data_IF_068862631046
#
_entry.id   IF_068862631046
#
_cell.length_a   1.000
_cell.length_b   1.000
_cell.length_c   1.000
_cell.angle_alpha   90.00
_cell.angle_beta   90.00
_cell.angle_gamma   90.00
#
_symmetry.space_group_name_H-M   'P 1'
#
loop_
_entity.id
_entity.type
_entity.pdbx_description
1 polymer ?
#
# COMPACT_ATOMS: atom_id res chain seq x y z
N UNK A 1 10.06 10.20 -30.03
CA UNK A 1 9.65 10.47 -28.26
C UNK A 1 10.03 9.36 -27.77
N UNK A 2 10.30 8.80 -26.40
CA UNK A 2 9.38 7.73 -25.66
C UNK A 2 8.76 8.79 -24.69
N UNK A 3 7.51 8.08 -24.70
CA UNK A 3 6.85 8.49 -23.51
C UNK A 3 6.86 8.40 -22.22
N UNK A 4 6.85 9.47 -21.41
CA UNK A 4 7.43 9.46 -19.89
C UNK A 4 7.19 8.32 -18.69
N UNK A 5 7.96 7.23 -18.36
CA UNK A 5 7.88 6.45 -17.34
C UNK A 5 6.48 6.62 -16.64
N UNK A 6 5.49 5.80 -16.24
CA UNK A 6 4.60 6.27 -15.72
C UNK A 6 4.57 6.39 -13.95
N UNK A 7 4.42 7.33 -13.14
CA UNK A 7 4.94 7.64 -11.81
C UNK A 7 3.83 6.99 -11.21
N UNK A 8 4.52 5.62 -10.22
CA UNK A 8 4.00 5.05 -9.43
C UNK A 8 3.84 5.29 -8.09
N UNK A 9 3.23 5.34 -7.31
CA UNK A 9 2.46 5.69 -5.86
C UNK A 9 2.40 4.63 -5.21
N UNK A 10 3.13 4.27 -4.46
CA UNK A 10 2.23 3.47 -3.34
C UNK A 10 1.64 4.04 -1.75
N UNK A 11 0.93 3.61 -1.64
CA UNK A 11 -0.29 4.34 -0.72
C UNK A 11 -0.58 3.15 0.00
N UNK A 12 0.08 3.64 1.95
CA UNK A 12 0.11 2.57 2.71
C UNK A 12 -1.34 3.18 4.24
N UNK A 13 -2.33 2.62 4.02
CA UNK A 13 -3.47 2.89 5.25
C UNK A 13 -2.91 2.49 6.47
N UNK A 14 -2.12 3.09 7.66
CA UNK A 14 -1.80 2.83 8.72
C UNK A 14 -2.64 3.21 10.03
N UNK A 15 -2.39 2.00 10.54
CA UNK A 15 -3.09 2.08 12.15
C UNK A 15 -2.84 1.06 13.12
N UNK A 16 -1.64 1.91 13.89
CA UNK A 16 -1.02 0.80 14.90
C UNK A 16 0.05 0.03 14.16
N UNK A 17 0.65 0.33 13.36
CA UNK A 17 1.44 -0.73 12.01
C UNK A 17 2.96 -0.70 12.62
N UNK A 18 3.47 -0.27 13.89
CA UNK A 18 4.55 0.04 14.08
C UNK A 18 5.46 -1.48 14.13
N UNK A 19 5.10 -2.63 14.65
CA UNK A 19 5.67 -4.02 14.42
C UNK A 19 5.72 -3.98 13.25
N UNK A 20 5.31 -4.01 12.12
CA UNK A 20 5.23 -4.45 10.38
C UNK A 20 5.47 -3.40 9.81
N UNK A 21 5.44 -2.22 9.65
CA UNK A 21 5.80 -1.25 8.66
C UNK A 21 7.34 -1.43 8.13
N UNK A 22 8.33 -1.44 8.95
CA UNK A 22 9.79 -1.69 8.45
C UNK A 22 10.00 -2.74 7.70
N UNK A 23 8.93 -3.90 8.06
CA UNK A 23 9.46 -5.30 7.00
C UNK A 23 8.63 -5.11 5.67
N UNK A 24 7.56 -4.29 5.72
CA UNK A 24 6.43 -4.11 4.71
C UNK A 24 7.50 -3.05 3.75
N UNK A 25 7.41 -2.03 4.20
CA UNK A 25 8.45 -1.03 3.53
C UNK A 25 9.79 -1.67 2.61
N UNK A 26 10.78 -2.32 3.34
CA UNK A 26 12.24 -3.50 3.08
C UNK A 26 11.90 -3.99 1.98
N UNK A 27 10.21 -4.67 1.64
CA UNK A 27 10.28 -5.27 0.85
C UNK A 27 9.51 -4.96 -0.25
N UNK A 28 9.35 -3.58 -0.97
CA UNK A 28 8.47 -2.99 -1.97
C UNK A 28 9.79 -2.78 -3.11
N UNK A 29 9.53 -2.70 -4.03
CA UNK A 29 10.41 -2.86 -5.23
C UNK A 29 11.25 -1.38 -5.69
N UNK A 30 11.79 -0.57 -4.47
CA UNK A 30 11.98 0.61 -4.70
C UNK A 30 12.02 1.07 -5.62
N UNK A 31 12.75 0.18 -6.85
CA UNK A 31 13.80 0.87 -8.27
C UNK A 31 12.31 1.01 -9.42
N UNK A 32 10.83 0.51 -8.80
CA UNK A 32 9.80 0.44 -9.62
C UNK A 32 8.92 1.61 -8.78
N UNK A 33 9.11 2.20 -7.64
CA UNK A 33 8.33 3.04 -7.13
C UNK A 33 9.08 4.18 -6.50
N UNK A 34 8.16 5.27 -7.06
CA UNK A 34 8.52 6.89 -7.25
C UNK A 34 8.59 7.45 -6.18
N UNK A 35 7.16 6.64 -5.61
CA UNK A 35 6.53 8.00 -3.98
C UNK A 35 6.33 6.55 -3.09
N UNK A 36 6.32 6.56 -1.87
CA UNK A 36 5.76 5.80 -0.63
C UNK A 36 4.70 7.09 -0.07
N UNK A 37 3.55 7.15 0.31
CA UNK A 37 2.77 8.14 0.90
C UNK A 37 2.01 6.84 2.31
N UNK A 38 2.25 7.27 3.42
CA UNK A 38 1.71 6.97 4.66
C UNK A 38 0.29 7.93 5.22
N UNK A 39 -0.63 7.35 4.88
CA UNK A 39 -1.57 8.07 5.69
C UNK A 39 -1.88 7.37 7.32
N UNK A 40 -1.70 7.89 8.63
CA UNK A 40 -2.29 7.37 9.90
C UNK A 40 -3.54 7.47 10.10
N UNK A 41 -3.93 7.05 10.39
CA UNK A 41 -5.28 7.06 11.23
C UNK A 41 -5.52 7.15 12.83
N UNK A 42 -4.74 7.81 12.89
CA UNK A 42 -4.36 7.96 14.38
C UNK A 42 -4.00 6.89 15.50
N UNK A 43 -3.12 6.11 14.98
CA UNK A 43 -2.07 5.42 15.74
C UNK A 43 -1.89 6.63 17.62
N UNK A 44 -1.89 4.96 17.93
CA UNK A 44 -1.09 5.55 19.43
C UNK A 44 0.38 4.18 19.68
N UNK A 45 1.02 4.46 18.75
CA UNK A 45 1.89 3.37 18.64
C UNK A 45 3.27 4.66 18.12
N UNK A 46 3.60 3.87 17.39
CA UNK A 46 5.39 4.63 17.28
C UNK A 46 5.19 4.55 15.53
N UNK A 47 4.24 4.12 15.12
CA UNK A 47 3.69 4.30 13.65
C UNK A 47 4.42 5.21 12.96
N UNK A 48 4.13 6.52 13.22
CA UNK A 48 4.88 7.70 12.39
C UNK A 48 6.25 8.29 12.99
N UNK A 49 6.66 8.02 14.01
CA UNK A 49 8.38 8.07 14.21
C UNK A 49 8.84 6.72 13.04
N UNK A 50 8.13 5.11 12.89
CA UNK A 50 8.67 4.78 12.40
C UNK A 50 8.85 5.71 10.82
N UNK A 51 7.77 5.81 10.64
CA UNK A 51 7.14 6.55 9.34
C UNK A 51 8.39 7.08 8.46
N UNK A 52 8.59 8.30 9.49
CA UNK A 52 9.18 9.04 9.37
C UNK A 52 11.02 9.01 9.47
N UNK A 53 11.03 8.17 10.28
CA UNK A 53 12.70 7.70 10.00
C UNK A 53 13.08 6.90 8.17
N UNK A 54 11.97 5.88 8.16
CA UNK A 54 12.16 5.26 6.26
C UNK A 54 11.75 6.60 5.36
N UNK A 55 11.58 7.78 5.68
CA UNK A 55 11.66 8.67 4.68
C UNK A 55 10.11 8.84 4.06
N UNK A 56 9.34 8.04 4.31
CA UNK A 56 7.78 8.39 3.99
C UNK A 56 7.17 9.66 3.70
N UNK A 57 6.32 9.89 2.93
CA UNK A 57 5.80 11.48 2.87
C UNK A 57 4.58 11.03 4.31
N UNK A 58 4.29 11.63 4.95
CA UNK A 58 3.16 11.26 5.98
C UNK A 58 2.03 12.36 6.09
N UNK A 59 0.86 11.64 5.64
CA UNK A 59 -0.55 12.20 6.29
C UNK A 59 -1.04 11.42 7.65
N UNK A 60 -1.12 12.09 8.42
CA UNK A 60 -2.06 12.28 9.90
C UNK A 60 -3.67 12.59 9.75
N UNK A 61 -4.35 11.46 10.08
CA UNK A 61 -5.61 12.15 10.87
C UNK A 61 -5.91 12.78 11.97
N UNK A 62 -6.36 13.59 12.71
CA UNK A 62 -6.37 14.31 14.17
C UNK A 62 -7.22 12.99 14.89
N UNK A 63 -8.22 12.22 14.32
CA UNK A 63 -8.38 11.07 15.11
C UNK A 63 -8.47 9.90 14.45
N UNK A 64 -8.87 8.90 14.88
CA UNK A 64 -9.29 7.65 13.96
C UNK A 64 -10.48 7.86 13.09
N UNK A 65 -10.81 7.80 11.74
CA UNK A 65 -11.45 7.94 11.22
C UNK A 65 -12.70 6.54 10.43
N UNK A 66 -11.49 5.40 10.40
CA UNK A 66 -11.39 4.12 10.05
C UNK A 66 -11.24 3.81 8.88
N UNK A 67 -11.54 2.67 7.96
CA UNK A 67 -10.41 2.51 7.09
C UNK A 67 -10.91 2.77 5.74
N UNK A 68 -12.10 3.21 5.87
CA UNK A 68 -13.12 3.62 4.66
C UNK A 68 -12.52 5.43 4.28
N UNK A 69 -12.35 5.78 5.30
CA UNK A 69 -11.96 7.16 5.12
C UNK A 69 -10.15 7.14 4.60
N UNK A 70 -9.45 6.35 5.67
CA UNK A 70 -8.08 6.49 5.56
C UNK A 70 -7.71 6.05 3.84
N UNK A 71 -8.42 5.33 3.13
CA UNK A 71 -8.48 4.91 1.96
C UNK A 71 -8.81 5.89 1.02
N UNK A 72 -10.17 6.92 1.28
CA UNK A 72 -10.15 7.83 0.19
C UNK A 72 -8.62 9.05 0.87
N UNK A 73 -8.70 9.07 1.80
CA UNK A 73 -7.21 10.02 2.28
C UNK A 73 -5.97 9.67 1.35
N UNK A 74 -5.94 8.19 1.18
CA UNK A 74 -4.53 7.38 0.03
C UNK A 74 -4.38 8.24 -0.88
N UNK A 75 -5.49 7.72 -1.57
CA UNK A 75 -6.23 8.26 -2.94
C UNK A 75 -5.76 9.79 -3.10
N UNK A 76 -6.50 10.09 -2.72
CA UNK A 76 -6.08 11.85 -2.80
C UNK A 76 -4.93 12.29 -2.95
N UNK A 77 -4.36 11.84 -1.97
CA UNK A 77 -2.98 12.66 -1.48
C UNK A 77 -1.84 11.98 -2.81
N UNK A 78 -2.16 10.93 -3.29
CA UNK A 78 -1.50 10.10 -4.40
C UNK A 78 -2.13 10.77 -5.61
N UNK A 79 -3.26 10.80 -5.85
CA UNK A 79 -3.58 11.97 -7.20
C UNK A 79 -3.34 13.11 -7.21
N UNK A 80 -2.93 14.25 -6.04
CA UNK A 80 -2.37 15.65 -5.56
C UNK A 80 -0.96 15.18 -6.11
N UNK A 81 -0.05 14.41 -5.69
CA UNK A 81 1.28 14.00 -6.00
C UNK A 81 1.34 13.60 -7.27
N UNK A 82 0.68 13.78 -8.40
CA UNK A 82 0.81 13.33 -9.70
C UNK A 82 1.00 11.81 -10.51
N UNK A 83 -0.04 10.73 -9.60
CA UNK A 83 0.57 9.77 -9.90
C UNK A 83 -0.05 8.82 -10.82
N UNK A 84 0.34 8.36 -11.48
CA UNK A 84 0.07 7.50 -12.89
C UNK A 84 -0.80 6.34 -12.51
N UNK A 85 -0.16 5.55 -11.65
CA UNK A 85 -0.58 4.65 -11.42
C UNK A 85 -0.30 4.13 -9.40
N UNK A 86 -1.80 4.11 -8.91
CA UNK A 86 -1.64 4.09 -7.36
C UNK A 86 -1.31 2.97 -6.83
N UNK A 87 -0.91 2.21 -5.83
CA UNK A 87 -0.49 0.77 -5.69
C UNK A 87 -1.14 0.89 -3.98
N UNK A 88 -2.05 0.54 -3.41
CA UNK A 88 -2.56 0.19 -2.33
C UNK A 88 -1.66 -0.88 -1.35
N UNK A 89 -0.85 -0.47 -0.42
CA UNK A 89 0.19 -1.81 0.23
C UNK A 89 -0.49 -1.14 1.80
N UNK A 90 -0.58 -2.68 2.25
CA UNK A 90 -1.42 -2.73 3.68
C UNK A 90 0.15 -2.67 4.66
N UNK A 91 0.05 -1.70 5.88
CA UNK A 91 1.68 -2.32 6.41
C UNK A 91 1.60 -2.77 7.46
N UNK A 92 0.45 -3.95 7.72
CA UNK A 92 0.50 -4.82 8.38
C UNK A 92 0.43 -6.21 8.12
N UNK A 93 1.45 -6.44 6.72
CA UNK A 93 1.93 -7.81 6.68
C UNK A 93 1.25 -9.01 6.56
N UNK A 94 0.23 -8.41 5.86
CA UNK A 94 -1.09 -9.39 5.28
C UNK A 94 -0.65 -10.23 4.00
N UNK A 95 -0.13 -9.04 3.24
CA UNK A 95 0.48 -8.97 2.09
C UNK A 95 1.77 -9.07 1.50
N UNK A 96 1.99 -9.95 0.51
CA UNK A 96 3.39 -9.68 0.07
C UNK A 96 3.66 -8.50 -0.74
N UNK A 97 4.40 -7.75 -0.48
CA UNK A 97 4.96 -6.13 -1.62
C UNK A 97 5.96 -6.37 -2.82
N UNK A 98 6.30 -7.57 -2.48
CA UNK A 98 7.22 -8.10 -3.60
C UNK A 98 6.55 -8.71 -5.07
N UNK A 99 4.97 -8.53 -4.80
CA UNK A 99 3.96 -9.17 -5.92
C UNK A 99 3.29 -7.91 -6.73
N UNK A 100 4.51 -6.73 -6.42
CA UNK A 100 3.79 -5.59 -6.84
C UNK A 100 4.43 -5.32 -8.14
N UNK A 101 5.06 -5.86 -8.89
CA UNK A 101 5.50 -5.77 -10.22
C UNK A 101 4.82 -6.66 -11.29
N UNK A 102 4.21 -7.58 -10.12
CA UNK A 102 2.98 -8.56 -10.97
C UNK A 102 1.63 -7.86 -11.26
N UNK A 103 1.24 -7.31 -10.07
CA UNK A 103 -0.17 -6.05 -10.10
C UNK A 103 -0.40 -5.19 -10.70
N UNK A 104 0.94 -4.55 -11.50
CA UNK A 104 0.75 -3.45 -11.72
C UNK A 104 1.40 -3.36 -13.46
N UNK A 105 1.35 -4.34 -13.91
CA UNK A 105 2.01 -5.14 -14.87
C UNK A 105 0.73 -4.73 -16.05
N UNK A 106 -0.50 -5.42 -15.82
CA UNK A 106 -1.79 -5.14 -16.38
C UNK A 106 -2.27 -4.05 -16.60
N UNK A 107 -1.90 -2.99 -15.75
CA UNK A 107 -2.13 -1.67 -16.16
C UNK A 107 -1.25 -0.91 -17.21
N UNK A 108 -0.03 -1.04 -16.88
CA UNK A 108 0.82 -0.74 -17.77
C UNK A 108 0.70 -0.92 -19.73
N UNK A 109 0.50 -2.12 -19.32
CA UNK A 109 0.06 -2.85 -20.64
C UNK A 109 -1.25 -2.46 -21.33
N UNK A 110 -1.70 -1.65 -20.82
CA UNK A 110 -3.20 -1.32 -21.06
C UNK A 110 -4.24 -2.33 -20.98
N UNK A 111 -4.22 -3.66 -20.10
CA UNK A 111 -5.14 -4.34 -20.17
C UNK A 111 -6.25 -4.40 -19.36
N UNK A 112 -5.78 -3.73 -18.07
CA UNK A 112 -6.86 -3.01 -16.95
C UNK A 112 -6.62 -1.99 -16.41
N UNK A 113 -8.00 -1.09 -15.78
CA UNK A 113 -7.59 -0.26 -15.50
C UNK A 113 -7.41 -0.42 -13.32
N UNK A 114 -7.91 -0.96 -13.21
CA UNK A 114 -7.75 -2.20 -12.29
C UNK A 114 -7.47 -3.29 -11.78
N UNK A 115 -6.52 -3.34 -11.11
CA UNK A 115 -5.68 -4.74 -10.16
C UNK A 115 -6.35 -5.04 -8.76
N UNK A 116 -7.05 -6.19 -8.58
CA UNK A 116 -6.91 -6.60 -7.14
C UNK A 116 -5.98 -7.74 -6.79
N UNK A 117 -5.53 -8.13 -6.15
CA UNK A 117 -4.89 -9.10 -5.20
C UNK A 117 -5.84 -9.74 -4.80
N UNK A 118 -6.15 -11.09 -4.53
CA UNK A 118 -6.96 -11.99 -4.18
C UNK A 118 -5.74 -13.53 -2.84
N UNK A 119 -6.42 -13.23 -2.08
CA UNK A 119 -5.98 -14.03 -1.29
C UNK A 119 -6.64 -16.04 -1.67
N UNK A 120 -7.54 -15.88 -2.03
CA UNK A 120 -8.61 -16.93 -2.45
C UNK A 120 -7.86 -17.57 -3.63
N UNK A 121 -8.16 -16.74 -5.08
CA UNK A 121 -7.59 -17.36 -5.97
C UNK A 121 -6.26 -17.69 -6.34
N UNK A 122 -6.06 -19.15 -6.58
CA UNK A 122 -4.72 -19.76 -6.71
C UNK A 122 -3.98 -20.16 -5.46
N UNK A 123 -5.17 -19.94 -4.28
CA UNK A 123 -3.98 -19.86 -3.04
C UNK A 123 -4.96 -20.97 -1.92
N UNK A 124 -4.60 -21.79 -0.80
CA UNK A 124 -5.00 -22.53 -0.06
C UNK A 124 -4.68 -22.05 1.31
N UNK A 125 -5.75 -20.77 1.39
CA UNK A 125 -5.80 -19.97 2.54
C UNK A 125 -5.80 -20.46 3.87
N UNK A 126 -6.52 -21.63 3.75
CA UNK A 126 -7.04 -22.14 5.01
C UNK A 126 -5.69 -23.52 5.47
N UNK A 127 -4.75 -23.65 4.72
CA UNK A 127 -3.37 -24.57 4.69
C UNK A 127 -2.70 -23.54 5.37
N UNK A 128 -2.85 -22.10 5.21
CA UNK A 128 -1.70 -21.15 5.65
C UNK A 128 -2.32 -20.25 6.63
N UNK A 129 -3.03 -21.05 7.12
CA UNK A 129 -3.55 -20.39 8.99
C UNK A 129 -5.24 -19.18 8.63
N UNK A 130 -5.37 -19.18 7.66
CA UNK A 130 -6.58 -18.00 7.72
C UNK A 130 -7.92 -18.99 8.43
N UNK A 131 -8.64 -18.36 9.26
CA UNK A 131 -9.46 -18.68 9.90
C UNK A 131 -10.96 -19.37 8.92
N UNK A 132 -11.18 -20.26 8.84
CA UNK A 132 -12.32 -20.94 8.19
C UNK A 132 -13.45 -19.55 7.98
N UNK A 133 -13.96 -19.17 8.63
CA UNK A 133 -15.21 -18.24 8.96
C UNK A 133 -14.54 -16.81 7.97
N UNK A 134 -13.06 -16.58 7.30
CA UNK A 134 -12.57 -15.50 6.69
C UNK A 134 -12.80 -16.03 5.26
N UNK A 135 -13.07 -17.33 5.15
CA UNK A 135 -12.91 -18.03 3.50
C UNK A 135 -14.14 -17.77 3.03
#
# INVERSE_FOLDING_TARGET
>A
MSAAKPKVVVVMPAYNAAKTLHMTYAELPHDMVDLVILVDDGSSDETVKIARELGLEIFCHTANYGYGANQKTCYREALKAGADIVVMVHPDYQYDPRLLPEMIRPIQEDRADVVLGSRLLGGHPLRHGMPWWKY
#
